data_IF_385191151951
#
_entry.id   IF_385191151951
#
_cell.length_a   1.000
_cell.length_b   1.000
_cell.length_c   1.000
_cell.angle_alpha   90.00
_cell.angle_beta   90.00
_cell.angle_gamma   90.00
#
_symmetry.space_group_name_H-M   'P 1'
#
loop_
_entity.id
_entity.type
_entity.pdbx_description
1 polymer ?
#
# COMPACT_ATOMS: atom_id res chain seq x y z
N UNK A 1 6.58 4.50 -13.59
CA UNK A 1 7.28 3.43 -12.90
C UNK A 1 6.80 3.69 -11.65
N UNK A 2 6.22 2.81 -11.03
CA UNK A 2 5.78 3.08 -9.75
C UNK A 2 7.17 3.37 -9.01
N UNK A 3 7.45 3.99 -8.31
CA UNK A 3 8.43 4.85 -7.32
C UNK A 3 8.32 4.37 -5.96
N UNK A 4 9.60 4.64 -5.42
CA UNK A 4 9.35 3.93 -3.57
C UNK A 4 8.66 4.96 -3.37
N UNK A 5 8.46 6.32 -3.14
CA UNK A 5 7.62 7.55 -2.36
C UNK A 5 6.14 7.40 -3.05
N UNK A 6 6.07 6.67 -4.14
CA UNK A 6 5.00 6.60 -4.85
C UNK A 6 3.88 5.17 -4.15
N UNK A 7 4.90 4.16 -4.18
CA UNK A 7 4.65 3.06 -2.83
C UNK A 7 4.26 3.09 -1.74
N UNK A 8 4.83 4.14 -1.17
CA UNK A 8 4.67 4.67 0.26
C UNK A 8 3.22 5.68 0.61
N UNK A 9 3.16 6.54 -0.31
CA UNK A 9 2.13 7.04 -0.13
C UNK A 9 0.93 6.17 -0.42
N UNK A 10 0.49 5.40 -1.40
CA UNK A 10 -0.38 4.06 -1.67
C UNK A 10 -0.64 3.27 0.14
N UNK A 11 0.91 2.79 0.61
CA UNK A 11 0.67 1.71 1.70
C UNK A 11 -0.20 3.00 2.94
N UNK A 12 0.34 3.81 3.00
CA UNK A 12 0.10 4.82 4.12
C UNK A 12 -1.43 5.20 3.51
N UNK A 13 -2.02 5.22 2.65
CA UNK A 13 -3.40 5.29 2.30
C UNK A 13 -4.37 4.40 2.33
N UNK A 14 -3.90 2.87 2.11
CA UNK A 14 -4.34 1.56 2.34
C UNK A 14 -4.68 1.59 4.24
N UNK A 15 -3.21 1.68 4.69
CA UNK A 15 -3.33 1.96 5.96
C UNK A 15 -4.23 2.63 7.10
N UNK A 16 -4.70 4.08 6.53
CA UNK A 16 -5.22 5.00 6.92
C UNK A 16 -6.70 4.78 7.41
N UNK A 17 -7.57 3.45 6.23
CA UNK A 17 -8.54 3.30 6.57
C UNK A 17 -8.87 2.53 7.91
N UNK A 18 -7.64 1.56 8.14
CA UNK A 18 -8.25 1.33 9.55
C UNK A 18 -8.30 1.90 10.60
N UNK A 19 -8.02 4.07 10.73
CA UNK A 19 -8.12 4.22 12.13
C UNK A 19 -9.64 5.06 11.67
N UNK A 20 -10.53 4.15 12.39
CA UNK A 20 -11.77 4.96 13.24
C UNK A 20 -11.46 6.34 13.95
N UNK A 21 -11.48 7.39 13.56
CA UNK A 21 -11.51 8.98 14.12
C UNK A 21 -10.41 9.17 14.39
N UNK A 22 -9.79 10.23 13.96
CA UNK A 22 -8.51 11.51 13.91
C UNK A 22 -7.16 12.17 13.87
N UNK A 23 -6.82 12.31 12.42
CA UNK A 23 -6.48 12.97 12.38
C UNK A 23 -6.35 13.98 11.40
N UNK A 24 -6.97 15.22 11.04
CA UNK A 24 -6.66 16.30 10.18
C UNK A 24 -5.41 16.69 10.02
N UNK A 25 -4.77 16.52 9.06
CA UNK A 25 -4.80 17.93 8.28
C UNK A 25 -3.34 17.95 7.28
N UNK A 26 -2.70 18.33 6.20
CA UNK A 26 -3.46 18.77 4.83
C UNK A 26 -3.07 18.14 3.63
N UNK A 27 -3.18 18.70 2.15
CA UNK A 27 -3.38 19.81 1.56
C UNK A 27 -4.54 19.26 0.46
N UNK A 28 -5.47 20.52 0.93
CA UNK A 28 -6.88 21.31 0.19
C UNK A 28 -6.97 21.16 -1.11
N UNK A 29 -8.11 20.20 -1.32
CA UNK A 29 -9.29 21.77 -2.02
C UNK A 29 -10.53 20.87 -1.52
N UNK A 30 -11.01 21.97 -1.28
CA UNK A 30 -12.66 21.86 -0.43
C UNK A 30 -13.61 21.59 -1.68
N UNK A 31 -14.94 21.00 -1.17
CA UNK A 31 -15.51 20.74 -1.55
C UNK A 31 -16.55 19.74 -1.13
N UNK A 32 -17.19 19.76 -0.21
CA UNK A 32 -18.30 18.08 -0.10
C UNK A 32 -19.30 18.15 -1.01
N UNK A 33 -20.01 16.83 -1.45
CA UNK A 33 -19.86 15.70 -0.79
C UNK A 33 -19.59 14.49 -1.08
N UNK A 34 -19.63 12.96 -0.84
CA UNK A 34 -19.70 11.89 -0.94
C UNK A 34 -17.77 11.19 -1.28
N UNK A 35 -17.46 10.71 0.30
CA UNK A 35 -17.03 9.53 0.33
C UNK A 35 -17.75 8.09 -0.56
N UNK A 36 -16.69 8.14 -1.58
CA UNK A 36 -16.39 6.97 -2.69
C UNK A 36 -15.36 7.39 -3.55
N UNK A 37 -14.50 8.40 -3.78
CA UNK A 37 -13.29 8.61 -4.60
C UNK A 37 -12.60 7.77 -3.63
N UNK A 38 -12.40 8.03 -2.61
CA UNK A 38 -11.13 7.17 -1.82
C UNK A 38 -11.87 5.74 -1.95
N UNK A 39 -12.64 5.44 -1.94
CA UNK A 39 -12.73 3.51 -1.97
C UNK A 39 -12.47 3.33 -3.45
N UNK A 40 -13.00 4.01 -4.60
CA UNK A 40 -12.56 3.65 -6.05
C UNK A 40 -10.75 4.12 -6.00
N UNK A 41 -10.04 4.25 -5.47
CA UNK A 41 -8.87 4.76 -5.78
C UNK A 41 -8.10 3.60 -5.00
N UNK A 42 -8.85 3.45 -3.76
CA UNK A 42 -8.29 2.08 -2.83
C UNK A 42 -8.64 1.00 -3.33
N UNK A 43 -9.40 0.72 -4.39
CA UNK A 43 -9.52 -0.47 -5.44
C UNK A 43 -8.88 -0.98 -6.06
N UNK A 44 -8.59 0.53 -7.10
CA UNK A 44 -7.14 0.25 -8.07
C UNK A 44 -5.83 -0.02 -6.90
N UNK A 45 -6.17 0.57 -6.25
CA UNK A 45 -4.96 0.42 -5.12
C UNK A 45 -4.42 -1.09 -5.21
N UNK A 46 -5.41 -1.79 -3.94
CA UNK A 46 -6.24 -2.96 -4.28
C UNK A 46 -5.51 -3.83 -5.45
N UNK A 47 -6.35 -3.42 -6.27
CA UNK A 47 -6.04 -4.43 -7.73
C UNK A 47 -4.35 -4.48 -8.05
N UNK A 48 -3.71 -3.40 -7.60
CA UNK A 48 -2.52 -3.64 -8.10
C UNK A 48 -1.83 -4.35 -6.85
N UNK A 49 -1.99 -4.18 -5.75
CA UNK A 49 -1.42 -5.11 -4.88
C UNK A 49 -1.87 -6.67 -5.12
N UNK A 50 -2.99 -6.74 -5.78
CA UNK A 50 -3.08 -8.25 -6.20
C UNK A 50 -2.51 -8.84 -6.76
N UNK A 51 -1.71 -8.01 -8.33
CA UNK A 51 -0.92 -8.39 -8.94
C UNK A 51 0.67 -8.66 -8.47
N UNK A 52 0.74 -8.34 -7.24
CA UNK A 52 2.08 -8.51 -6.41
C UNK A 52 1.91 -9.73 -5.28
N UNK A 53 0.44 -9.57 -5.01
CA UNK A 53 0.29 -11.07 -4.14
C UNK A 53 0.30 -12.25 -4.85
N UNK A 54 1.18 -13.04 -5.32
CA UNK A 54 0.98 -14.39 -6.19
C UNK A 54 -0.05 -15.36 -5.48
N UNK A 55 0.40 -15.38 -4.15
CA UNK A 55 -1.02 -16.19 -3.43
C UNK A 55 -2.19 -16.21 -3.46
N UNK A 56 -2.58 -14.72 -3.28
CA UNK A 56 -4.16 -14.24 -3.48
C UNK A 56 -4.47 -14.26 -1.79
N UNK A 57 -3.35 -13.68 -0.97
CA UNK A 57 -3.58 -14.39 0.77
C UNK A 57 -3.87 -13.22 1.40
N UNK A 58 -4.32 -11.90 0.54
CA UNK A 58 -4.90 -10.49 1.15
C UNK A 58 -3.34 -9.84 2.10
N UNK A 59 -2.11 -10.23 1.72
CA UNK A 59 -1.29 -9.73 2.55
C UNK A 59 -0.01 -9.62 1.15
N UNK A 60 1.18 -8.66 1.11
CA UNK A 60 2.26 -9.02 0.44
C UNK A 60 3.38 -9.17 1.17
N UNK A 61 3.98 -10.34 1.50
CA UNK A 61 5.25 -10.77 1.55
C UNK A 61 6.83 -10.12 1.15
N UNK A 62 7.69 -9.68 2.03
CA UNK A 62 9.02 -9.92 1.01
C UNK A 62 9.50 -10.09 0.28
N UNK A 63 9.12 -11.72 0.20
CA UNK A 63 9.61 -12.55 -0.84
C UNK A 63 8.73 -12.44 -2.23
N UNK A 64 7.57 -11.81 -2.14
CA UNK A 64 6.43 -11.47 -3.12
C UNK A 64 6.90 -9.95 -3.96
N UNK A 65 6.70 -8.86 -3.51
CA UNK A 65 7.22 -8.24 -3.57
C UNK A 65 8.98 -7.66 -4.25
N UNK A 66 9.26 -8.75 -3.30
CA UNK A 66 10.64 -8.79 -4.54
C UNK A 66 10.70 -9.14 -5.68
N UNK A 67 10.17 -10.21 -6.16
CA UNK A 67 9.71 -11.09 -6.89
C UNK A 67 8.83 -10.18 -8.18
N UNK A 68 8.09 -9.72 -7.68
CA UNK A 68 7.19 -9.08 -8.31
C UNK A 68 7.61 -7.53 -8.86
N UNK A 69 9.05 -6.90 -8.00
CA UNK A 69 9.42 -5.81 -8.64
C UNK A 69 10.46 -6.35 -9.82
N UNK A 70 11.08 -7.55 -9.77
CA UNK A 70 12.00 -7.99 -10.71
C UNK A 70 11.18 -8.13 -11.64
N UNK A 71 9.84 -8.96 -11.39
CA UNK A 71 9.24 -9.09 -13.08
C UNK A 71 8.48 -7.57 -13.74
N UNK A 72 8.63 -6.73 -12.81
CA UNK A 72 7.96 -5.67 -13.87
C UNK A 72 9.54 -5.00 -14.32
N UNK A 73 10.56 -5.33 -13.93
CA UNK A 73 11.84 -4.81 -14.33
C UNK A 73 12.81 -3.57 -13.53
N UNK A 74 12.24 -3.70 -12.44
CA UNK A 74 12.63 -3.19 -11.19
C UNK A 74 13.79 -3.52 -10.37
N UNK A 75 15.15 -3.75 -10.41
CA UNK A 75 16.54 -4.10 -9.69
C UNK A 75 16.04 -3.13 -8.15
N UNK A 76 14.97 -3.69 -7.47
CA UNK A 76 14.56 -3.17 -6.01
C UNK A 76 15.97 -4.22 -4.67
N UNK A 77 16.75 -3.55 -4.42
CA UNK A 77 18.02 -4.04 -3.69
C UNK A 77 17.48 -4.69 -2.26
N UNK A 78 17.85 -5.96 -1.81
CA UNK A 78 17.46 -6.29 -0.47
C UNK A 78 16.97 -4.75 0.96
N UNK A 79 17.94 -3.97 0.83
CA UNK A 79 18.16 -2.98 2.26
C UNK A 79 17.04 -2.27 1.51
N UNK A 80 16.30 -1.93 0.00
CA UNK A 80 15.19 -1.02 -0.23
C UNK A 80 14.05 -1.33 -0.20
N UNK A 81 13.78 -2.30 -0.59
CA UNK A 81 12.82 -3.54 -0.17
C UNK A 81 12.62 -3.81 1.45
N UNK A 82 13.77 -3.84 1.81
CA UNK A 82 13.67 -3.56 3.91
C UNK A 82 13.19 -2.39 4.03
N UNK A 83 13.41 -1.13 4.29
CA UNK A 83 13.08 -0.17 4.45
C UNK A 83 11.70 -0.11 3.71
N UNK A 84 11.21 0.06 2.68
CA UNK A 84 9.62 0.16 2.08
C UNK A 84 9.11 -1.13 2.95
N UNK A 85 9.31 -2.08 2.98
CA UNK A 85 8.47 -2.99 4.13
C UNK A 85 8.62 -2.63 5.44
N UNK A 86 9.45 -1.96 6.33
CA UNK A 86 9.33 -1.38 7.20
C UNK A 86 8.52 -0.34 7.86
N UNK A 87 8.64 0.52 6.53
CA UNK A 87 7.94 1.78 6.73
C UNK A 87 6.34 1.52 6.04
N UNK A 88 6.02 0.71 5.55
CA UNK A 88 4.51 -0.09 5.08
C UNK A 88 4.27 -1.21 6.02
N UNK A 89 5.26 -1.85 7.00
CA UNK A 89 4.81 -2.56 8.23
C UNK A 89 4.58 -2.07 9.42
N UNK A 90 3.48 -1.51 9.77
CA UNK A 90 3.24 -0.58 10.87
C UNK A 90 3.19 -1.66 12.21
N UNK A 91 2.75 -2.95 12.33
CA UNK A 91 2.71 -3.80 12.63
C UNK A 91 4.03 -4.67 12.92
N UNK A 92 4.93 -4.23 12.48
CA UNK A 92 6.29 -5.30 12.24
C UNK A 92 6.35 -6.80 12.16
N UNK A 93 5.15 -7.25 11.96
CA UNK A 93 4.97 -8.96 11.23
C UNK A 93 5.56 -9.40 10.02
N UNK A 94 6.38 -8.23 9.13
CA UNK A 94 6.78 -8.28 7.96
C UNK A 94 6.01 -8.76 6.36
N UNK A 95 5.51 -8.20 6.85
CA UNK A 95 3.98 -8.13 5.70
C UNK A 95 3.20 -6.95 5.90
N UNK A 96 2.78 -6.93 4.34
CA UNK A 96 1.83 -5.49 3.72
C UNK A 96 0.44 -6.03 3.83
N UNK A 97 -0.28 -5.76 4.88
CA UNK A 97 -1.69 -6.28 4.88
C UNK A 97 -2.56 -4.99 4.42
N UNK A 98 -3.06 -5.32 3.09
CA UNK A 98 -3.76 -4.48 2.26
C UNK A 98 -5.34 -4.71 2.46
N UNK A 99 -5.64 -6.34 2.38
CA UNK A 99 -7.53 -6.60 2.51
C UNK A 99 -7.49 -5.85 3.95
N UNK A 100 -7.74 -5.09 4.06
CA UNK A 100 -9.23 -4.34 5.16
C UNK A 100 -10.25 -5.09 5.46
N UNK A 101 -10.46 -6.23 6.03
CA UNK A 101 -11.60 -6.99 6.53
C UNK A 101 -12.06 -6.32 8.17
N UNK A 102 -12.36 -5.54 8.28
CA UNK A 102 -13.47 -5.41 8.93
C UNK A 102 -15.17 -5.79 8.53
#
# INVERSE_FOLDING_TARGET
LIDETEFLQWVARIQALKDDSNTSSSSSSSNNPAQSADDDLTQDLVAAFRVFDRDGNGYITRDELKSAMDMIGENVTEYQLNEMLELADADKDGRINYEGRC
#
